data_IF_917507456465
#
_entry.id   IF_917507456465
#
_cell.length_a   1.000
_cell.length_b   1.000
_cell.length_c   1.000
_cell.angle_alpha   90.00
_cell.angle_beta   90.00
_cell.angle_gamma   90.00
#
_symmetry.space_group_name_H-M   'P 1'
#
loop_
_entity.id
_entity.type
_entity.pdbx_description
1 polymer ?
#
# COMPACT_ATOMS: atom_id res chain seq x y z
N UNK A 1 3.32 -21.09 -10.88
CA UNK A 1 4.00 -21.60 -11.60
C UNK A 1 3.55 -21.03 -12.48
N UNK A 2 4.37 -20.06 -12.92
CA UNK A 2 4.57 -18.89 -13.74
C UNK A 2 4.97 -19.46 -15.07
N UNK A 3 4.89 -19.09 -16.18
CA UNK A 3 5.83 -19.46 -17.27
C UNK A 3 6.73 -19.01 -17.72
N UNK A 4 8.10 -18.90 -18.48
CA UNK A 4 9.22 -18.68 -18.82
C UNK A 4 8.79 -17.80 -20.29
N UNK A 5 9.66 -16.84 -20.62
CA UNK A 5 9.38 -15.86 -21.47
C UNK A 5 10.78 -16.50 -22.40
N UNK A 6 10.98 -16.70 -23.68
CA UNK A 6 11.68 -16.69 -24.30
C UNK A 6 12.65 -15.48 -24.79
N UNK A 7 14.27 -15.77 -25.08
CA UNK A 7 15.01 -14.56 -24.67
C UNK A 7 15.08 -14.31 -26.54
N UNK A 8 14.69 -13.22 -26.97
CA UNK A 8 15.34 -12.76 -28.50
C UNK A 8 16.42 -12.03 -28.46
N UNK A 9 17.74 -12.27 -29.35
CA UNK A 9 19.10 -11.73 -28.93
C UNK A 9 18.97 -10.34 -30.37
N UNK A 10 19.55 -9.62 -29.34
CA UNK A 10 20.07 -8.61 -30.28
C UNK A 10 21.43 -8.22 -30.95
N UNK A 11 22.02 -7.83 -32.15
CA UNK A 11 23.10 -7.63 -32.52
C UNK A 11 23.46 -6.09 -32.11
N UNK A 12 24.68 -5.64 -31.98
CA UNK A 12 25.20 -4.65 -31.48
C UNK A 12 25.34 -4.09 -33.36
N UNK A 13 25.46 -2.73 -33.28
CA UNK A 13 26.45 -1.94 -34.28
C UNK A 13 27.73 -1.06 -33.81
N UNK A 14 28.35 -0.47 -34.53
CA UNK A 14 29.67 -0.08 -33.71
C UNK A 14 29.61 1.20 -33.57
N UNK A 15 30.94 1.45 -32.25
CA UNK A 15 31.91 2.64 -32.15
C UNK A 15 32.07 4.01 -32.85
N UNK A 16 32.85 4.87 -32.21
CA UNK A 16 33.47 6.21 -32.67
C UNK A 16 32.51 7.34 -32.89
N UNK A 17 32.75 8.44 -32.08
CA UNK A 17 33.96 9.25 -31.95
C UNK A 17 33.81 9.89 -30.62
N UNK A 18 35.33 10.86 -30.20
CA UNK A 18 35.65 11.59 -28.47
C UNK A 18 35.57 12.46 -29.19
N UNK A 19 36.05 13.45 -28.18
CA UNK A 19 35.49 15.00 -27.99
C UNK A 19 35.84 16.30 -28.30
N UNK A 20 35.45 17.46 -28.19
CA UNK A 20 35.96 18.67 -28.37
C UNK A 20 35.71 19.89 -27.55
N UNK A 21 35.93 20.21 -26.63
CA UNK A 21 35.60 21.34 -25.71
C UNK A 21 35.74 22.59 -26.08
N UNK A 22 34.91 23.21 -26.04
CA UNK A 22 35.09 24.42 -26.30
C UNK A 22 34.00 25.18 -25.29
N UNK A 23 34.51 26.49 -24.66
CA UNK A 23 33.98 27.01 -23.36
C UNK A 23 34.03 29.03 -24.03
N UNK A 24 33.19 29.07 -23.66
CA UNK A 24 31.87 30.16 -24.37
C UNK A 24 31.56 31.61 -24.15
N UNK A 25 30.95 31.84 -25.21
CA UNK A 25 30.64 33.68 -25.49
C UNK A 25 29.65 33.81 -25.02
N UNK A 26 29.07 34.50 -23.96
CA UNK A 26 27.65 35.14 -23.33
C UNK A 26 27.02 35.99 -24.29
N UNK A 27 25.72 35.66 -24.70
CA UNK A 27 25.16 36.38 -25.18
C UNK A 27 23.65 36.25 -24.56
N UNK A 28 23.24 37.13 -23.55
CA UNK A 28 21.71 36.83 -22.74
C UNK A 28 20.85 37.17 -24.09
N UNK A 29 19.44 36.38 -24.27
CA UNK A 29 18.40 36.17 -24.90
C UNK A 29 17.68 36.00 -23.81
N UNK A 30 16.27 36.67 -23.27
CA UNK A 30 15.31 36.22 -22.74
C UNK A 30 14.46 35.11 -22.59
N UNK A 31 14.84 33.88 -22.87
CA UNK A 31 14.15 32.67 -22.79
C UNK A 31 12.63 33.03 -22.62
N UNK A 32 11.66 32.24 -23.50
CA UNK A 32 10.33 32.19 -22.57
C UNK A 32 9.79 31.46 -21.80
N UNK A 33 9.60 31.97 -20.67
CA UNK A 33 8.45 31.14 -19.92
C UNK A 33 7.55 30.06 -20.43
N UNK A 34 8.42 28.79 -21.04
CA UNK A 34 7.16 27.69 -21.10
C UNK A 34 7.81 27.15 -19.99
N UNK A 35 6.34 27.25 -19.15
CA UNK A 35 5.68 26.07 -18.14
C UNK A 35 5.95 24.60 -18.42
N UNK A 36 7.09 23.95 -18.16
CA UNK A 36 6.92 22.90 -18.20
C UNK A 36 6.00 22.17 -17.68
N UNK A 37 4.80 21.46 -18.48
CA UNK A 37 4.36 20.45 -17.76
C UNK A 37 5.19 19.51 -16.93
N UNK A 38 5.16 19.18 -15.69
CA UNK A 38 5.41 18.67 -14.82
C UNK A 38 5.35 17.24 -15.61
N UNK A 39 6.51 16.09 -15.73
CA UNK A 39 6.59 14.74 -16.17
C UNK A 39 5.32 13.76 -15.41
N UNK A 40 4.91 12.79 -16.02
CA UNK A 40 3.70 12.23 -15.36
C UNK A 40 4.31 11.40 -14.13
N UNK A 41 4.10 12.16 -13.10
CA UNK A 41 4.39 11.37 -11.75
C UNK A 41 3.93 9.55 -11.83
N UNK A 42 4.39 8.95 -11.12
CA UNK A 42 3.83 7.35 -10.99
C UNK A 42 2.42 6.98 -10.28
N UNK A 43 2.15 8.38 -9.47
CA UNK A 43 1.17 8.11 -8.79
C UNK A 43 -0.29 9.25 -9.87
N UNK A 44 0.19 10.10 -10.61
CA UNK A 44 -0.78 10.36 -11.86
C UNK A 44 -0.76 9.30 -12.63
N UNK A 45 -0.18 8.74 -13.36
CA UNK A 45 -0.77 7.36 -14.20
C UNK A 45 -1.30 6.36 -13.15
N UNK A 46 -0.92 6.01 -11.82
CA UNK A 46 -2.19 5.65 -11.03
C UNK A 46 -3.95 6.24 -11.38
N UNK A 47 -3.60 7.42 -11.08
CA UNK A 47 -5.11 8.22 -11.57
C UNK A 47 -5.83 8.09 -13.04
N UNK A 48 -4.53 8.28 -13.84
CA UNK A 48 -5.21 7.69 -15.70
C UNK A 48 -5.35 6.39 -15.71
N UNK A 49 -5.17 5.63 -15.02
CA UNK A 49 -5.57 3.85 -14.74
C UNK A 49 -6.69 3.72 -14.11
N UNK A 50 -6.85 4.71 -13.14
CA UNK A 50 -8.59 4.49 -12.64
C UNK A 50 -9.69 5.37 -13.43
N UNK A 51 -8.85 5.92 -14.22
CA UNK A 51 -10.14 7.00 -15.08
C UNK A 51 -10.53 6.15 -16.25
N UNK A 52 -9.19 5.47 -16.89
CA UNK A 52 -9.66 4.35 -18.04
C UNK A 52 -10.24 3.44 -17.80
N UNK A 53 -9.99 2.23 -16.43
CA UNK A 53 -10.86 1.48 -15.96
C UNK A 53 -12.40 1.66 -15.28
N UNK A 54 -12.40 2.51 -15.16
CA UNK A 54 -13.81 3.16 -14.48
C UNK A 54 -13.84 4.69 -14.95
N UNK A 55 -14.17 5.00 -16.02
CA UNK A 55 -14.79 6.99 -16.70
C UNK A 55 -15.63 7.27 -15.14
N UNK A 56 -15.02 8.36 -14.79
CA UNK A 56 -15.33 8.85 -13.76
C UNK A 56 -14.84 8.98 -12.16
N UNK A 57 -14.47 7.62 -12.19
CA UNK A 57 -13.75 7.16 -10.80
C UNK A 57 -12.87 7.87 -9.88
N UNK A 58 -12.13 8.62 -10.86
CA UNK A 58 -10.75 9.54 -10.18
C UNK A 58 -11.65 10.94 -9.69
N UNK A 59 -12.41 11.60 -10.68
CA UNK A 59 -13.30 12.49 -10.09
C UNK A 59 -14.19 12.17 -8.51
N UNK A 60 -14.85 10.93 -8.75
CA UNK A 60 -15.89 10.49 -7.70
C UNK A 60 -14.77 10.34 -6.26
N UNK A 61 -13.55 9.86 -6.17
CA UNK A 61 -12.78 9.95 -5.14
C UNK A 61 -12.05 11.21 -4.47
N UNK A 62 -12.07 12.13 -5.70
CA UNK A 62 -11.29 13.13 -5.09
C UNK A 62 -12.80 14.10 -4.60
N UNK A 63 -14.02 14.21 -4.91
CA UNK A 63 -15.19 14.26 -4.47
C UNK A 63 -15.16 14.00 -2.96
N UNK A 64 -15.33 13.09 -3.04
CA UNK A 64 -15.60 11.59 -1.60
C UNK A 64 -14.48 12.09 -0.35
N UNK A 65 -13.31 12.38 -0.81
CA UNK A 65 -12.34 12.53 -0.01
C UNK A 65 -12.11 14.13 0.19
N UNK A 66 -13.12 14.86 -0.15
CA UNK A 66 -13.20 16.22 -0.26
C UNK A 66 -12.13 17.10 -0.82
N UNK A 67 -11.27 16.92 -1.81
CA UNK A 67 -9.74 17.02 -2.66
C UNK A 67 -10.84 18.16 -3.98
N UNK A 68 -9.85 19.02 -4.18
CA UNK A 68 -10.07 19.98 -5.01
C UNK A 68 -9.30 19.51 -6.82
N UNK A 69 -8.36 18.97 -6.32
CA UNK A 69 -7.39 18.34 -7.21
C UNK A 69 -6.36 16.95 -7.04
N UNK A 70 -5.89 16.25 -8.22
CA UNK A 70 -4.82 15.38 -7.69
C UNK A 70 -3.78 15.73 -7.10
N UNK A 71 -3.14 17.28 -7.62
CA UNK A 71 -1.91 17.63 -6.76
C UNK A 71 -2.43 17.66 -5.16
N UNK A 72 -3.65 18.15 -4.58
CA UNK A 72 -3.96 18.43 -3.41
C UNK A 72 -3.58 16.97 -2.72
N UNK A 73 -4.34 15.65 -3.21
CA UNK A 73 -4.29 14.42 -3.28
C UNK A 73 -3.09 14.00 -2.76
N UNK A 74 -2.15 14.24 -3.65
CA UNK A 74 -0.72 13.53 -3.46
C UNK A 74 0.06 14.40 -2.28
N UNK A 75 0.17 15.52 -1.88
CA UNK A 75 0.03 16.63 -1.17
C UNK A 75 -0.07 15.60 0.10
N UNK A 76 -1.01 15.68 -0.01
CA UNK A 76 -1.97 14.58 1.60
C UNK A 76 -1.13 13.14 1.66
N UNK A 77 -1.39 12.32 0.49
CA UNK A 77 -0.44 11.17 0.59
C UNK A 77 1.24 11.28 1.38
N UNK A 78 1.75 12.08 0.09
CA UNK A 78 3.32 12.29 0.42
C UNK A 78 3.37 13.14 2.25
N UNK A 79 2.51 13.24 3.04
CA UNK A 79 2.66 13.91 4.41
C UNK A 79 2.95 15.51 4.74
N UNK A 80 2.33 16.32 3.27
CA UNK A 80 2.32 17.50 3.58
C UNK A 80 1.31 17.89 3.94
N UNK A 81 0.44 17.33 4.74
CA UNK A 81 -0.88 17.68 5.27
C UNK A 81 -1.76 17.04 6.22
N UNK A 82 -1.43 18.00 7.47
CA UNK A 82 -1.50 16.59 8.96
C UNK A 82 -3.94 15.92 8.54
N UNK A 83 -3.57 14.89 9.32
CA UNK A 83 -4.73 14.07 8.73
C UNK A 83 -6.20 14.58 9.00
N UNK A 84 -6.43 15.65 9.98
CA UNK A 84 -7.17 16.40 10.45
C UNK A 84 -7.40 17.66 9.43
N UNK A 85 -7.44 17.57 7.93
CA UNK A 85 -7.44 18.13 6.88
C UNK A 85 -8.54 17.83 5.57
N UNK A 86 -9.35 16.75 5.98
CA UNK A 86 -10.31 15.90 5.22
C UNK A 86 -11.53 16.47 5.79
N UNK A 87 -11.55 17.09 6.48
CA UNK A 87 -12.90 17.84 7.07
C UNK A 87 -13.95 16.58 7.32
N UNK A 88 -13.95 15.54 8.06
CA UNK A 88 -14.86 14.59 8.03
C UNK A 88 -15.20 15.45 9.64
N UNK A 89 -16.78 15.09 9.76
CA UNK A 89 -17.33 15.76 10.73
C UNK A 89 -16.97 14.09 12.16
N UNK A 90 -17.04 13.13 12.02
CA UNK A 90 -16.83 12.08 12.77
C UNK A 90 -16.21 10.50 11.86
N UNK A 91 -15.62 9.87 12.57
CA UNK A 91 -15.47 8.58 12.34
C UNK A 91 -16.32 8.06 11.59
N UNK A 92 -17.53 7.72 11.64
CA UNK A 92 -18.53 7.35 10.78
C UNK A 92 -18.51 7.96 9.43
N UNK A 93 -18.48 9.49 9.26
CA UNK A 93 -18.57 9.95 7.63
C UNK A 93 -17.67 9.82 7.21
N UNK A 94 -16.31 9.22 7.87
CA UNK A 94 -15.04 9.06 7.00
C UNK A 94 -15.08 7.63 6.77
N UNK A 95 -15.18 6.49 7.23
CA UNK A 95 -15.81 5.46 6.90
C UNK A 95 -16.85 5.06 5.39
N UNK A 96 -17.68 5.99 5.85
CA UNK A 96 -18.63 5.96 4.58
C UNK A 96 -18.08 6.34 3.38
N UNK A 97 -17.49 7.97 3.44
CA UNK A 97 -17.09 8.00 2.28
C UNK A 97 -15.50 7.66 1.70
N UNK A 98 -14.90 7.00 2.59
CA UNK A 98 -14.01 6.04 2.04
C UNK A 98 -14.36 4.72 1.63
N UNK A 99 -15.60 4.50 1.79
CA UNK A 99 -16.34 2.93 1.30
C UNK A 99 -16.87 3.69 -0.07
N UNK A 100 -17.33 5.10 -0.21
CA UNK A 100 -18.07 5.56 -1.34
C UNK A 100 -17.05 5.36 -2.62
N UNK A 101 -15.74 5.88 -2.09
CA UNK A 101 -14.39 6.19 -3.13
C UNK A 101 -14.52 5.02 -4.38
N UNK A 102 -14.59 3.69 -3.79
CA UNK A 102 -14.53 2.46 -4.97
C UNK A 102 -16.33 1.65 -4.95
N UNK A 103 -17.35 2.39 -4.84
CA UNK A 103 -18.89 2.24 -5.05
C UNK A 103 -19.05 2.13 -6.57
N UNK A 104 -18.45 1.26 -7.49
CA UNK A 104 -18.86 1.85 -8.61
C UNK A 104 -19.62 -0.35 -8.83
N UNK A 105 -19.89 -0.32 -10.40
CA UNK A 105 -20.26 -1.51 -10.46
C UNK A 105 -19.37 -2.62 -10.99
N UNK A 106 -19.11 -3.60 -10.13
CA UNK A 106 -18.10 -4.59 -11.01
C UNK A 106 -17.85 -4.86 -11.94
N UNK A 107 -18.96 -5.34 -12.84
CA UNK A 107 -19.42 -5.72 -14.23
C UNK A 107 -19.15 -4.61 -15.58
N UNK A 108 -20.10 -3.93 -15.39
CA UNK A 108 -20.35 -2.95 -16.25
C UNK A 108 -19.45 -1.35 -15.88
N UNK A 109 -18.77 -1.16 -14.76
CA UNK A 109 -17.49 0.09 -14.05
C UNK A 109 -19.11 1.25 -14.00
N UNK A 110 -20.25 0.74 -14.37
CA UNK A 110 -21.11 2.10 -14.18
C UNK A 110 -21.03 2.61 -12.43
N UNK A 111 -20.58 3.97 -12.53
CA UNK A 111 -20.63 4.81 -11.21
C UNK A 111 -22.25 5.08 -10.74
N UNK A 112 -22.29 5.51 -9.33
CA UNK A 112 -23.69 5.77 -8.43
C UNK A 112 -24.34 6.99 -9.92
N UNK A 113 -23.95 7.67 -9.74
CA UNK A 113 -24.48 9.01 -10.68
C UNK A 113 -24.74 8.68 -12.51
N UNK A 114 -24.26 7.25 -12.95
CA UNK A 114 -24.63 6.81 -13.99
C UNK A 114 -25.70 5.86 -14.08
N UNK A 115 -26.56 5.72 -13.24
CA UNK A 115 -27.84 4.54 -12.48
C UNK A 115 -29.20 5.15 -13.19
N UNK A 116 -29.94 5.04 -13.69
CA UNK A 116 -31.25 5.63 -13.60
C UNK A 116 -31.86 6.05 -12.39
N UNK A 117 -32.77 6.52 -11.93
CA UNK A 117 -33.05 7.21 -10.32
C UNK A 117 -33.83 5.93 -9.36
N UNK A 118 -34.25 5.15 -10.33
CA UNK A 118 -35.10 3.49 -9.56
C UNK A 118 -33.56 2.67 -9.12
N UNK A 119 -32.37 2.75 -9.88
CA UNK A 119 -31.23 1.94 -8.96
C UNK A 119 -30.28 1.91 -8.47
N UNK A 120 -30.11 1.41 -7.30
CA UNK A 120 -28.83 2.00 -6.22
C UNK A 120 -28.04 0.38 -6.62
N UNK A 121 -26.87 0.74 -6.44
CA UNK A 121 -25.48 0.11 -6.03
C UNK A 121 -25.68 -1.02 -4.99
N UNK A 122 -25.94 -2.63 -5.07
CA UNK A 122 -26.10 -3.05 -4.08
C UNK A 122 -24.73 -4.00 -3.82
N UNK A 123 -24.61 -4.16 -2.97
CA UNK A 123 -23.25 -5.34 -2.35
C UNK A 123 -23.42 -6.77 -2.42
N UNK A 124 -22.10 -7.09 -3.47
CA UNK A 124 -21.95 -9.05 -3.14
C UNK A 124 -22.64 -9.08 -1.95
N UNK A 125 -23.47 -9.74 -0.98
CA UNK A 125 -24.24 -10.27 0.29
C UNK A 125 -22.94 -10.72 0.88
N UNK A 126 -22.03 -12.14 0.39
CA UNK A 126 -21.16 -12.99 0.46
C UNK A 126 -19.80 -12.27 0.99
N UNK A 127 -19.24 -11.22 0.04
CA UNK A 127 -17.69 -10.59 0.53
C UNK A 127 -18.09 -9.75 1.05
N UNK A 128 -19.01 -8.76 0.22
CA UNK A 128 -19.07 -7.18 0.99
C UNK A 128 -18.08 -6.23 0.83
N UNK A 129 -17.24 -6.45 -0.57
CA UNK A 129 -16.44 -5.68 -1.32
C UNK A 129 -16.40 -5.48 -2.94
N UNK A 130 -17.34 -5.74 -3.02
CA UNK A 130 -17.61 -5.10 -4.77
C UNK A 130 -19.16 -5.08 -4.89
N UNK A 131 -20.07 -4.27 -6.01
CA UNK A 131 -21.05 -3.71 -6.00
C UNK A 131 -21.65 -4.36 -7.80
N UNK A 132 -23.01 -3.71 -7.67
CA UNK A 132 -23.38 -4.47 -8.90
C UNK A 132 -24.54 -3.42 -9.06
N UNK A 133 -24.69 -2.86 -10.06
CA UNK A 133 -26.19 -2.12 -10.65
C UNK A 133 -27.41 -3.00 -11.17
N UNK A 134 -27.28 -4.25 -10.58
CA UNK A 134 -28.45 -5.02 -10.57
C UNK A 134 -28.01 -6.81 -10.72
N UNK A 135 -28.98 -7.63 -10.54
CA UNK A 135 -28.55 -8.90 -10.43
C UNK A 135 -28.29 -9.93 -11.78
N UNK A 136 -28.27 -8.79 -12.70
CA UNK A 136 -27.78 -9.29 -14.14
C UNK A 136 -26.19 -8.97 -14.33
N UNK A 137 -25.48 -7.80 -13.79
CA UNK A 137 -24.41 -7.76 -14.01
C UNK A 137 -23.52 -8.54 -12.72
N UNK A 138 -24.54 -9.17 -11.42
CA UNK A 138 -23.67 -9.71 -10.12
C UNK A 138 -23.57 -11.14 -10.97
N UNK A 139 -24.76 -12.02 -11.99
CA UNK A 139 -24.48 -13.25 -12.47
C UNK A 139 -23.35 -13.22 -13.62
N UNK A 140 -23.54 -12.37 -14.88
CA UNK A 140 -22.49 -12.15 -15.00
C UNK A 140 -20.85 -12.13 -14.85
N UNK A 141 -20.72 -11.39 -14.03
CA UNK A 141 -19.45 -11.60 -13.24
C UNK A 141 -19.35 -12.42 -12.61
N UNK A 142 -20.56 -13.37 -11.41
CA UNK A 142 -20.47 -14.32 -10.88
C UNK A 142 -18.71 -15.52 -11.04
N UNK A 143 -18.57 -15.96 -12.56
CA UNK A 143 -17.75 -16.80 -12.98
C UNK A 143 -16.08 -16.61 -12.82
N UNK A 144 -15.94 -15.28 -12.89
CA UNK A 144 -14.66 -14.78 -12.25
C UNK A 144 -14.97 -14.26 -10.69
N UNK A 145 -15.81 -13.59 -10.28
CA UNK A 145 -15.92 -13.11 -8.89
C UNK A 145 -15.74 -14.35 -7.67
N UNK A 146 -16.29 -15.29 -7.83
CA UNK A 146 -17.23 -16.73 -7.35
C UNK A 146 -15.07 -16.80 -6.67
N UNK A 147 -14.36 -17.14 -8.12
CA UNK A 147 -12.84 -17.72 -7.75
C UNK A 147 -12.24 -16.61 -6.46
N UNK A 148 -12.33 -15.44 -6.49
CA UNK A 148 -11.78 -14.69 -5.27
C UNK A 148 -12.99 -13.65 -4.39
N UNK A 149 -14.56 -14.22 -4.33
CA UNK A 149 -14.68 -14.07 -3.04
C UNK A 149 -14.86 -14.04 -1.79
N UNK A 150 -13.77 -15.11 -1.41
CA UNK A 150 -13.79 -15.17 -0.16
C UNK A 150 -12.62 -14.80 0.69
N UNK A 151 -11.47 -14.42 -0.82
CA UNK A 151 -10.40 -13.55 -0.57
C UNK A 151 -11.02 -11.74 -0.26
N UNK A 152 -11.79 -11.50 -1.39
CA UNK A 152 -12.65 -10.15 -0.92
C UNK A 152 -13.36 -9.76 0.25
N UNK A 153 -13.83 -11.03 0.84
CA UNK A 153 -14.22 -11.00 2.23
C UNK A 153 -13.33 -10.86 3.38
N UNK A 154 -11.91 -11.31 3.14
CA UNK A 154 -10.97 -11.04 4.31
C UNK A 154 -10.97 -9.39 3.65
N UNK A 155 -10.05 -9.04 2.61
CA UNK A 155 -9.96 -7.40 2.30
C UNK A 155 -10.87 -6.65 2.95
N UNK A 156 -11.99 -6.86 2.90
CA UNK A 156 -13.20 -6.06 3.40
C UNK A 156 -12.96 -5.83 4.62
N UNK A 157 -12.52 -6.40 5.61
CA UNK A 157 -12.07 -6.77 7.33
C UNK A 157 -10.97 -6.04 6.87
N UNK A 158 -9.84 -6.59 6.22
CA UNK A 158 -8.43 -5.73 6.47
C UNK A 158 -8.21 -4.58 6.52
N UNK A 159 -9.36 -3.85 5.55
CA UNK A 159 -9.22 -2.34 4.69
C UNK A 159 -9.60 -1.68 6.12
N UNK A 160 -10.59 -2.00 7.06
CA UNK A 160 -11.11 -1.66 8.69
C UNK A 160 -10.54 -1.77 9.62
N UNK A 161 -9.55 -2.45 9.40
CA UNK A 161 -8.17 -3.18 10.78
C UNK A 161 -7.23 -2.00 10.41
N UNK A 162 -7.00 -1.58 8.97
CA UNK A 162 -5.90 -1.15 8.55
C UNK A 162 -5.84 0.08 10.04
N UNK A 163 -6.93 0.71 10.13
CA UNK A 163 -7.32 2.12 10.73
C UNK A 163 -6.74 1.57 12.23
N UNK A 164 -6.27 0.66 12.72
CA UNK A 164 -5.57 0.20 14.09
C UNK A 164 -4.26 0.67 13.87
N UNK A 165 -3.69 0.47 12.58
CA UNK A 165 -2.53 0.46 12.53
C UNK A 165 -2.34 2.48 12.17
N UNK A 166 -3.41 2.63 11.44
CA UNK A 166 -2.98 4.22 11.01
C UNK A 166 -3.28 5.32 12.13
N UNK A 167 -4.14 4.38 13.63
CA UNK A 167 -4.24 5.40 14.57
C UNK A 167 -3.24 5.06 15.59
N UNK A 168 -2.30 3.83 15.71
CA UNK A 168 -1.55 3.81 16.77
C UNK A 168 -2.28 2.57 17.58
N UNK A 169 -3.32 2.10 17.57
CA UNK A 169 -4.00 1.25 18.39
C UNK A 169 -3.64 -0.03 18.09
N UNK A 170 -2.78 -0.29 17.21
CA UNK A 170 -2.36 -1.58 16.98
C UNK A 170 -1.28 -1.56 16.95
N UNK A 171 0.04 -2.03 17.60
CA UNK A 171 1.78 -1.73 17.67
C UNK A 171 2.23 -3.19 17.57
N UNK A 172 3.41 -3.70 16.82
CA UNK A 172 4.00 -4.41 16.44
C UNK A 172 4.49 -5.15 17.37
N UNK A 173 4.53 -6.50 17.68
CA UNK A 173 5.59 -7.15 18.74
C UNK A 173 7.36 -6.77 18.25
N UNK A 174 7.93 -5.98 19.73
CA UNK A 174 8.93 -6.05 19.56
C UNK A 174 9.79 -6.70 20.63
N UNK A 175 11.75 -6.47 20.68
CA UNK A 175 12.27 -7.05 21.09
C UNK A 175 12.86 -7.76 20.00
N UNK A 176 14.02 -8.75 20.93
CA UNK A 176 15.13 -9.63 20.24
C UNK A 176 14.39 -11.50 20.04
N UNK A 177 14.71 -11.58 18.80
CA UNK A 177 14.33 -12.64 18.40
C UNK A 177 14.70 -13.98 19.25
N UNK A 178 13.95 -15.08 20.26
CA UNK A 178 14.30 -15.67 20.71
C UNK A 178 15.05 -16.57 20.12
N UNK A 179 15.04 -17.25 18.55
CA UNK A 179 15.80 -18.06 17.79
C UNK A 179 17.09 -17.22 17.47
N UNK A 180 17.93 -18.09 16.26
CA UNK A 180 18.66 -17.77 15.34
C UNK A 180 17.69 -17.27 14.16
N UNK A 181 18.14 -16.31 13.46
CA UNK A 181 17.26 -15.82 11.81
C UNK A 181 17.30 -17.11 11.18
N UNK A 182 18.42 -17.77 11.20
CA UNK A 182 18.63 -19.30 10.22
C UNK A 182 17.10 -20.08 10.60
N UNK A 183 16.38 -19.90 11.44
CA UNK A 183 15.44 -20.57 11.87
C UNK A 183 14.35 -20.25 11.40
N UNK A 184 13.82 -19.50 10.97
CA UNK A 184 12.93 -18.70 10.29
C UNK A 184 12.44 -18.45 8.89
N UNK A 185 12.12 -19.24 8.31
CA UNK A 185 12.05 -20.10 6.88
C UNK A 185 10.72 -19.21 6.18
N UNK A 186 9.92 -18.48 6.82
CA UNK A 186 8.60 -17.88 6.64
C UNK A 186 7.49 -17.48 7.76
N UNK A 187 6.10 -17.20 7.38
CA UNK A 187 5.08 -16.70 8.65
C UNK A 187 4.91 -17.65 9.65
N UNK A 188 4.71 -18.83 9.29
CA UNK A 188 4.19 -19.60 10.10
C UNK A 188 5.31 -19.84 11.46
N UNK A 189 6.96 -20.35 10.88
CA UNK A 189 7.82 -20.31 11.74
C UNK A 189 8.16 -18.45 12.35
N UNK A 190 7.82 -17.00 11.78
CA UNK A 190 7.89 -16.07 12.36
C UNK A 190 6.80 -16.12 13.47
N UNK A 191 5.58 -16.43 13.17
CA UNK A 191 4.51 -16.32 13.90
C UNK A 191 4.80 -17.17 15.53
N UNK A 192 5.11 -18.33 14.97
CA UNK A 192 5.55 -19.45 16.25
C UNK A 192 6.82 -18.68 17.24
N UNK A 193 7.31 -17.97 16.44
CA UNK A 193 9.01 -17.87 17.23
C UNK A 193 8.06 -16.53 18.11
N UNK A 194 7.03 -15.43 17.90
CA UNK A 194 6.72 -14.70 18.57
C UNK A 194 5.41 -14.67 19.16
N UNK A 195 4.64 -16.19 19.23
CA UNK A 195 3.63 -17.01 19.80
C UNK A 195 2.89 -16.27 20.97
N UNK A 196 3.91 -15.97 22.22
CA UNK A 196 3.59 -16.04 23.50
C UNK A 196 2.80 -14.57 23.41
N UNK A 197 4.42 -13.71 23.04
CA UNK A 197 4.18 -11.90 23.03
C UNK A 197 3.08 -11.74 22.11
N UNK A 198 2.70 -12.49 20.55
CA UNK A 198 2.08 -11.80 19.48
C UNK A 198 0.70 -12.25 20.07
N UNK A 199 0.07 -13.25 21.08
CA UNK A 199 -1.24 -13.93 20.65
C UNK A 199 -1.86 -12.93 21.81
N UNK A 200 -1.12 -12.67 23.09
CA UNK A 200 -1.12 -11.73 24.10
C UNK A 200 -1.66 -10.31 23.60
N UNK A 201 -0.90 -9.56 22.48
CA UNK A 201 -1.24 -8.36 21.84
C UNK A 201 -2.37 -8.33 20.65
N UNK A 202 -2.64 -9.36 20.23
CA UNK A 202 -4.02 -9.73 19.26
C UNK A 202 -4.84 -9.51 20.25
N UNK A 203 -4.84 -10.43 21.13
CA UNK A 203 -6.21 -10.33 22.27
C UNK A 203 -6.13 -9.08 22.91
N UNK A 204 -5.61 -8.72 23.22
CA UNK A 204 -5.40 -7.09 23.93
C UNK A 204 -5.94 -5.84 22.73
N UNK A 205 -5.75 -5.84 21.87
CA UNK A 205 -5.92 -5.42 20.51
C UNK A 205 -7.77 -5.71 19.89
N UNK A 206 -8.15 -6.63 20.36
CA UNK A 206 -9.31 -7.37 20.15
C UNK A 206 -10.17 -7.05 21.01
N UNK A 207 -9.80 -6.85 22.03
CA UNK A 207 -10.50 -6.31 23.45
C UNK A 207 -10.84 -5.07 23.96
N UNK A 208 -9.77 -4.28 22.97
CA UNK A 208 -9.71 -2.95 23.09
C UNK A 208 -11.50 -1.94 22.83
N UNK A 209 -10.47 -0.55 23.37
CA UNK A 209 -11.88 0.20 23.14
C UNK A 209 -11.86 0.96 21.76
N UNK A 210 -10.94 0.69 21.30
CA UNK A 210 -10.39 0.86 19.81
C UNK A 210 -10.90 0.10 18.54
N UNK A 211 -11.30 -1.41 19.01
CA UNK A 211 -11.51 -2.10 18.17
C UNK A 211 -13.49 -1.76 18.16
N UNK A 212 -13.78 -1.98 19.65
CA UNK A 212 -15.03 -1.32 19.72
C UNK A 212 -15.55 -0.31 18.97
N UNK A 213 -15.13 0.79 19.04
CA UNK A 213 -15.18 1.56 18.24
C UNK A 213 -15.43 2.20 16.82
N UNK A 214 -14.17 1.14 16.30
CA UNK A 214 -14.08 0.87 14.77
C UNK A 214 -15.22 0.35 14.29
N UNK A 215 -15.98 -0.69 14.47
CA UNK A 215 -17.11 -1.12 14.67
C UNK A 215 -18.04 -0.52 14.57
N UNK A 216 -18.59 -0.17 15.52
CA UNK A 216 -19.34 0.88 15.85
C UNK A 216 -19.72 2.60 15.10
N UNK A 217 -18.20 2.43 14.45
CA UNK A 217 -18.17 3.56 13.70
C UNK A 217 -18.56 2.53 12.08
N UNK A 218 -18.13 2.01 11.75
CA UNK A 218 -18.27 1.11 10.25
C UNK A 218 -20.25 0.95 10.20
N UNK A 219 -20.85 0.66 11.60
CA UNK A 219 -22.01 0.14 11.30
C UNK A 219 -22.38 -1.35 10.86
N UNK A 220 -21.43 -2.09 11.07
CA UNK A 220 -21.32 -3.22 10.25
C UNK A 220 -21.70 -4.18 11.36
N UNK A 221 -22.20 -5.41 11.52
CA UNK A 221 -21.35 -6.47 12.48
C UNK A 221 -20.00 -7.00 12.64
N UNK A 222 -19.82 -6.90 13.82
CA UNK A 222 -18.03 -7.26 14.40
C UNK A 222 -18.39 -9.05 13.90
N UNK A 223 -16.97 -9.16 12.68
CA UNK A 223 -16.77 -10.23 12.49
C UNK A 223 -16.28 -11.40 13.72
N UNK A 224 -16.29 -12.47 13.51
CA UNK A 224 -15.61 -13.64 14.67
C UNK A 224 -14.27 -13.54 14.82
N UNK A 225 -13.98 -13.69 16.45
CA UNK A 225 -12.84 -13.24 16.65
C UNK A 225 -11.39 -13.79 15.65
N UNK A 226 -11.27 -15.04 15.53
CA UNK A 226 -10.85 -15.69 14.32
C UNK A 226 -10.27 -14.95 12.91
N UNK A 227 -11.28 -14.27 12.69
CA UNK A 227 -11.62 -13.98 11.59
C UNK A 227 -10.47 -12.48 11.78
N UNK A 228 -10.90 -11.76 12.55
CA UNK A 228 -9.90 -10.66 12.73
C UNK A 228 -8.92 -10.79 14.11
N UNK A 229 -8.51 -12.10 14.32
CA UNK A 229 -7.06 -12.42 14.57
C UNK A 229 -6.39 -12.92 13.66
N UNK A 230 -7.01 -13.10 12.35
CA UNK A 230 -6.11 -13.85 10.96
C UNK A 230 -6.00 -11.89 9.99
N UNK A 231 -6.70 -10.91 10.26
CA UNK A 231 -7.08 -10.11 9.73
C UNK A 231 -5.76 -9.20 10.23
N UNK A 232 -5.33 -9.10 11.38
CA UNK A 232 -4.31 -8.77 12.43
C UNK A 232 -2.87 -9.31 11.90
N UNK A 233 -2.77 -10.43 11.75
CA UNK A 233 -1.92 -11.36 11.28
C UNK A 233 -1.55 -10.91 10.14
N UNK A 234 -2.21 -10.80 8.79
CA UNK A 234 -2.32 -10.52 7.67
C UNK A 234 -1.88 -8.98 7.79
N UNK A 235 -1.83 -8.05 8.45
CA UNK A 235 -1.42 -6.82 8.28
C UNK A 235 -0.17 -6.67 9.01
N UNK A 236 0.29 -7.63 10.06
CA UNK A 236 1.43 -7.48 10.47
C UNK A 236 2.45 -8.25 9.49
N UNK A 237 1.83 -9.25 8.28
CA UNK A 237 2.54 -9.50 7.66
C UNK A 237 3.06 -8.57 5.84
N UNK A 238 1.79 -7.72 5.82
CA UNK A 238 2.11 -6.25 5.09
C UNK A 238 3.11 -5.50 5.36
N UNK A 239 3.29 -5.09 6.76
CA UNK A 239 3.58 -4.07 7.75
C UNK A 239 5.69 -4.47 7.26
N UNK A 240 5.79 -6.43 8.01
CA UNK A 240 6.90 -6.74 7.84
C UNK A 240 7.50 -7.22 6.65
N UNK A 241 6.81 -7.63 5.69
CA UNK A 241 7.52 -8.07 4.31
C UNK A 241 8.70 -7.53 4.26
N UNK A 242 8.68 -6.13 4.18
CA UNK A 242 9.59 -5.47 3.84
C UNK A 242 11.11 -5.83 4.35
N UNK A 243 11.17 -5.45 5.77
CA UNK A 243 12.10 -5.65 6.55
C UNK A 243 12.75 -6.76 6.41
N UNK A 244 11.79 -7.76 7.04
CA UNK A 244 12.07 -9.17 7.10
C UNK A 244 13.08 -9.67 5.54
N UNK A 245 11.94 -9.34 4.37
CA UNK A 245 12.75 -9.79 3.35
C UNK A 245 14.31 -8.58 3.16
N UNK A 246 14.62 -7.58 3.30
CA UNK A 246 15.96 -6.89 3.39
C UNK A 246 16.69 -7.45 4.38
N UNK A 247 16.39 -8.27 5.31
CA UNK A 247 17.11 -8.78 6.51
C UNK A 247 17.67 -10.11 5.79
N UNK A 248 16.54 -10.59 5.43
CA UNK A 248 16.67 -12.33 4.61
C UNK A 248 17.91 -12.06 3.65
N UNK A 249 17.52 -11.02 2.64
CA UNK A 249 18.55 -10.61 1.51
C UNK A 249 19.76 -10.29 1.33
N UNK A 250 20.26 -9.90 3.22
CA UNK A 250 21.90 -9.72 3.49
C UNK A 250 22.40 -10.20 4.05
N UNK A 251 21.45 -11.62 4.92
CA UNK A 251 22.14 -12.97 4.99
C UNK A 251 22.57 -13.78 4.31
N UNK A 252 21.51 -13.98 2.96
CA UNK A 252 21.75 -14.64 1.86
C UNK A 252 23.18 -14.43 1.06
N UNK A 253 23.26 -13.10 0.96
CA UNK A 253 24.44 -12.02 0.32
C UNK A 253 25.97 -12.34 1.14
N UNK A 254 25.37 -12.78 2.28
CA UNK A 254 26.55 -12.76 3.48
C UNK A 254 27.13 -11.09 3.77
N UNK A 255 26.34 -10.46 3.71
CA UNK A 255 26.95 -8.98 3.51
C UNK A 255 27.20 -8.25 5.24
N UNK A 256 28.48 -8.29 5.59
CA UNK A 256 28.48 -7.89 7.05
C UNK A 256 28.17 -6.75 7.76
N UNK A 257 26.89 -6.81 8.34
CA UNK A 257 26.62 -5.66 8.68
C UNK A 257 27.03 -4.83 9.97
N UNK A 258 28.38 -5.88 10.61
CA UNK A 258 28.87 -5.24 11.93
C UNK A 258 30.20 -4.40 11.72
N UNK A 259 30.41 -3.89 10.69
CA UNK A 259 31.66 -2.57 10.14
C UNK A 259 31.36 -1.42 10.69
N UNK A 260 32.64 -0.93 11.25
CA UNK A 260 32.26 0.16 11.63
C UNK A 260 32.02 1.17 10.86
N UNK A 261 31.11 1.92 11.40
CA UNK A 261 30.21 3.30 10.73
C UNK A 261 29.10 2.73 10.14
N UNK A 262 28.89 1.55 10.59
CA UNK A 262 26.87 0.61 10.33
C UNK A 262 27.15 0.55 8.75
N UNK A 263 25.55 0.21 8.06
CA UNK A 263 25.43 -0.19 7.31
C UNK A 263 24.45 0.53 6.36
N UNK A 264 24.42 0.92 4.95
CA UNK A 264 23.69 1.35 4.44
C UNK A 264 22.83 0.95 3.07
N UNK A 265 21.57 0.47 3.41
CA UNK A 265 20.65 -0.23 2.50
C UNK A 265 19.55 1.10 1.36
N UNK A 266 20.11 0.65 0.11
CA UNK A 266 19.56 1.78 -0.47
C UNK A 266 18.35 0.66 -1.03
N UNK A 267 16.80 1.00 -1.09
CA UNK A 267 16.21 0.26 -1.47
C UNK A 267 15.27 0.92 -3.00
N UNK A 268 15.83 0.91 -4.18
CA UNK A 268 15.20 1.56 -5.35
C UNK A 268 14.02 1.08 -5.89
N UNK A 269 13.40 2.11 -6.43
CA UNK A 269 12.18 1.80 -6.75
C UNK A 269 10.97 1.43 -5.86
N UNK A 270 11.15 1.96 -4.46
CA UNK A 270 10.45 2.36 -3.32
C UNK A 270 9.14 3.12 -3.97
N UNK A 271 8.10 2.82 -4.17
CA UNK A 271 6.63 3.68 -4.43
C UNK A 271 5.84 4.19 -3.12
N UNK A 272 5.63 5.06 -3.34
CA UNK A 272 4.91 5.72 -2.15
C UNK A 272 3.64 5.13 -1.60
N UNK A 273 2.94 4.06 -2.82
CA UNK A 273 1.64 3.07 -1.53
C UNK A 273 2.84 2.05 -0.61
N UNK A 274 4.16 1.42 -1.05
CA UNK A 274 5.48 1.07 -0.41
C UNK A 274 5.50 1.56 0.93
N UNK A 275 5.55 2.78 1.10
CA UNK A 275 5.99 3.32 2.38
C UNK A 275 4.88 4.43 3.06
N UNK A 276 3.58 4.50 2.36
CA UNK A 276 2.78 4.75 2.85
C UNK A 276 1.88 4.43 4.97
N UNK A 277 2.73 3.26 5.19
CA UNK A 277 2.05 3.01 6.57
C UNK A 277 3.30 1.93 6.92
N UNK A 278 4.34 2.68 6.32
CA UNK A 278 6.02 2.21 7.10
C UNK A 278 5.84 2.89 8.57
N UNK A 279 6.07 2.39 9.69
CA UNK A 279 6.86 2.84 10.79
C UNK A 279 8.09 3.24 10.97
N UNK A 280 9.11 3.73 11.47
CA UNK A 280 10.18 3.57 12.10
C UNK A 280 10.65 2.44 12.85
N UNK A 281 9.98 1.70 13.87
CA UNK A 281 9.92 0.69 14.24
C UNK A 281 9.81 -0.30 13.78
N UNK A 282 8.93 -0.72 12.68
CA UNK A 282 9.19 -1.52 11.72
C UNK A 282 10.25 -2.28 11.69
N UNK A 283 11.47 -1.40 11.22
CA UNK A 283 12.42 -1.93 10.94
C UNK A 283 13.26 -2.12 11.81
N UNK A 284 12.79 -2.51 13.21
CA UNK A 284 13.20 -2.81 14.44
C UNK A 284 14.07 -4.36 14.07
N UNK A 285 13.20 -4.93 13.34
CA UNK A 285 13.60 -6.43 13.12
C UNK A 285 14.71 -6.68 12.63
N UNK A 286 15.08 -6.11 11.79
CA UNK A 286 16.44 -5.91 10.83
C UNK A 286 17.72 -6.22 12.36
N UNK A 287 17.39 -5.30 13.29
CA UNK A 287 18.69 -5.00 14.24
C UNK A 287 18.23 -6.52 15.32
N UNK A 288 17.15 -6.68 14.89
CA UNK A 288 16.73 -8.20 16.17
C UNK A 288 17.12 -9.25 15.13
N UNK A 289 17.46 -9.20 13.99
CA UNK A 289 18.11 -10.58 12.85
C UNK A 289 19.48 -10.34 13.16
N UNK A 290 19.85 -8.72 13.43
CA UNK A 290 21.42 -8.77 13.53
C UNK A 290 22.18 -8.72 14.45
N UNK A 291 21.89 -8.71 15.79
CA UNK A 291 22.54 -8.25 16.77
C UNK A 291 23.53 -7.49 17.45
N UNK A 292 24.78 -8.02 16.44
CA UNK A 292 25.97 -7.33 16.29
C UNK A 292 26.37 -6.25 15.42
N UNK A 293 24.65 -5.94 15.21
CA UNK A 293 25.45 -4.35 14.01
C UNK A 293 25.78 -3.52 14.60
N UNK A 294 26.45 -2.52 13.94
CA UNK A 294 26.37 -1.00 13.99
C UNK A 294 25.47 0.09 13.48
N UNK A 295 24.65 -0.09 13.45
CA UNK A 295 23.71 0.82 12.56
C UNK A 295 23.42 -0.03 11.35
N UNK A 296 22.35 0.16 11.13
CA UNK A 296 21.64 -0.33 9.74
C UNK A 296 20.94 0.66 9.38
N UNK A 297 20.54 1.41 8.49
CA UNK A 297 20.39 2.63 7.66
C UNK A 297 19.41 2.15 6.48
N UNK A 298 18.20 2.32 6.54
CA UNK A 298 17.49 1.61 5.03
C UNK A 298 16.97 3.04 4.25
N UNK A 299 17.75 3.30 3.12
CA UNK A 299 16.96 4.88 2.28
C UNK A 299 16.12 3.91 1.19
N UNK A 300 14.93 4.32 1.45
CA UNK A 300 13.62 4.28 0.32
C UNK A 300 14.08 5.00 -0.96
N UNK A 301 14.36 5.00 -2.15
CA UNK A 301 14.45 5.69 -3.41
C UNK A 301 13.64 5.71 -4.21
N UNK A 302 12.91 6.33 -4.22
CA UNK A 302 11.79 6.62 -5.44
C UNK A 302 12.56 6.80 -6.69
N UNK A 303 11.67 5.88 -7.52
CA UNK A 303 12.11 6.29 -9.39
C UNK A 303 11.52 7.38 -9.61
N UNK A 304 12.28 8.55 -9.74
CA UNK A 304 11.06 9.62 -10.90
C UNK A 304 11.51 9.44 -11.90
N UNK A 305 10.32 9.46 -12.96
CA UNK A 305 11.15 8.86 -14.46
C UNK A 305 11.91 10.22 -15.21
N UNK A 306 12.84 9.93 -15.45
CA UNK A 306 13.79 10.42 -15.99
C UNK A 306 13.42 10.45 -17.19
N UNK A 307 13.21 11.40 -18.08
CA UNK A 307 13.23 12.02 -19.22
C UNK A 307 13.84 13.94 -19.33
#
# INVERSE_FOLDING_TARGET
MAPRSRKRRHKKPPSSVAPMVVTPSTVVTPVPLTLSKPDPSIDALGFFSLENNVPGLSQLILQKLSMKSYEEYKLVLDGGASVSGFGFRCPQEMFQKMEDTFRFCAHCRALPSGLSDSKVLRQCKRCRNVYYCGPECQRSDWPAHRKVCQELRLVAVDRLMEWLLVTGAFVLPSGPWPCLAEAVQGWDTWFSMRHLQLDATLDAVLGSHAMTTLWASVGRPRPDPDVLQGSLKRLLTDALSRPLTLGLGLRALGINVGKIGGSTVHVVGASHVETFLTRPEDYDELGYMFPGHLGLRVIMVSMLPQT
#
